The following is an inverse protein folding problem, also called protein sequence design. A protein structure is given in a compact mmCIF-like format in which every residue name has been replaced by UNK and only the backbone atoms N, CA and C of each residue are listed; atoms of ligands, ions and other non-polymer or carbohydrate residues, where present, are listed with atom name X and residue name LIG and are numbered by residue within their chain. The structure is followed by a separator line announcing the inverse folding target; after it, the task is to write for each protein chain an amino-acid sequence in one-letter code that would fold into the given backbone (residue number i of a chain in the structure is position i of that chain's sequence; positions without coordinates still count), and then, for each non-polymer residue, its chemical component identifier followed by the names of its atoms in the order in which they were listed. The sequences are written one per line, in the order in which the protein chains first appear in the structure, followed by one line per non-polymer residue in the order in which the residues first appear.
data_IF_088496371126
#
_entry.id   IF_088496371126
#
_cell.length_a   1.000
_cell.length_b   1.000
_cell.length_c   1.000
_cell.angle_alpha   90.00
_cell.angle_beta   90.00
_cell.angle_gamma   90.00
#
_symmetry.space_group_name_H-M   'P 1'
#
loop_
_entity.id
_entity.type
_entity.pdbx_description
1 polymer ?
#
# COMPACT_ATOMS: atom_id res chain seq x y z
N UNK A 1 -21.01 -15.92 -1.50
CA UNK A 1 -22.01 -15.21 -1.56
C UNK A 1 -23.54 -15.78 -1.96
N UNK A 2 -23.05 -16.67 -2.49
CA UNK A 2 -24.45 -17.37 -3.01
C UNK A 2 -24.82 -17.32 -4.89
N UNK A 3 -23.97 -16.52 -5.56
CA UNK A 3 -24.19 -16.65 -6.68
C UNK A 3 -23.51 -17.29 -7.71
N UNK A 4 -24.08 -17.54 -8.87
CA UNK A 4 -23.56 -17.93 -10.16
C UNK A 4 -22.13 -17.49 -10.35
N UNK A 5 -20.98 -18.57 -10.92
CA UNK A 5 -20.28 -18.30 -11.23
C UNK A 5 -20.13 -17.21 -12.35
N UNK A 6 -21.21 -16.96 -13.67
CA UNK A 6 -21.29 -15.72 -14.19
C UNK A 6 -21.73 -14.56 -13.35
N UNK A 7 -22.92 -14.16 -12.12
CA UNK A 7 -23.26 -13.79 -12.07
C UNK A 7 -22.15 -12.70 -10.78
N UNK A 8 -20.97 -13.56 -10.51
CA UNK A 8 -20.08 -13.43 -9.56
C UNK A 8 -18.68 -12.70 -10.17
N UNK A 9 -18.26 -12.71 -11.59
CA UNK A 9 -18.08 -12.21 -12.23
C UNK A 9 -18.55 -10.98 -12.82
N UNK A 10 -19.90 -10.58 -13.19
CA UNK A 10 -20.30 -9.40 -13.00
C UNK A 10 -20.60 -8.42 -12.11
N UNK A 11 -20.82 -9.32 -11.38
CA UNK A 11 -20.60 -7.83 -9.49
C UNK A 11 -19.29 -7.93 -9.47
N UNK A 12 -17.95 -8.45 -9.80
CA UNK A 12 -17.01 -8.23 -9.34
C UNK A 12 -16.36 -6.96 -10.70
N UNK A 13 -16.72 -6.79 -11.47
CA UNK A 13 -16.29 -5.50 -12.46
C UNK A 13 -16.73 -4.17 -11.94
N UNK A 14 -17.91 -4.07 -11.50
CA UNK A 14 -18.21 -2.23 -11.00
C UNK A 14 -17.13 -1.88 -10.00
N UNK A 15 -16.93 -3.02 -8.45
CA UNK A 15 -15.84 -2.49 -7.68
C UNK A 15 -14.26 -2.22 -8.04
N UNK A 16 -13.96 -3.13 -9.07
CA UNK A 16 -12.60 -3.00 -10.10
C UNK A 16 -12.21 -1.39 -11.15
N UNK A 17 -13.44 -1.54 -11.74
CA UNK A 17 -13.20 -0.18 -12.36
C UNK A 17 -13.44 1.54 -11.26
N UNK A 18 -14.27 0.88 -10.40
CA UNK A 18 -14.18 1.85 -9.21
C UNK A 18 -13.02 1.90 -8.61
N UNK A 19 -12.20 1.06 -8.09
CA UNK A 19 -10.47 0.68 -7.80
C UNK A 19 -9.84 1.47 -8.51
N UNK A 20 -9.53 1.10 -9.97
CA UNK A 20 -8.92 1.98 -11.03
C UNK A 20 -9.02 2.86 -10.95
N UNK A 21 -10.10 3.89 -10.83
CA UNK A 21 -10.18 5.60 -10.88
C UNK A 21 -9.73 6.09 -9.55
N UNK A 22 -9.61 5.12 -8.22
CA UNK A 22 -9.04 5.69 -6.98
C UNK A 22 -7.39 5.22 -6.93
N UNK A 23 -6.92 4.17 -7.71
CA UNK A 23 -5.50 3.97 -8.02
C UNK A 23 -5.05 5.42 -8.83
N UNK A 24 -5.71 5.50 -9.83
CA UNK A 24 -4.93 6.48 -10.76
C UNK A 24 -4.79 8.26 -9.81
N UNK A 25 -5.85 8.56 -9.36
CA UNK A 25 -6.19 9.70 -8.38
C UNK A 25 -5.22 9.33 -6.90
N UNK A 26 -5.08 8.50 -6.70
CA UNK A 26 -3.93 8.31 -5.65
C UNK A 26 -2.66 8.69 -5.87
N UNK A 27 -2.57 7.43 -7.20
CA UNK A 27 -0.86 8.28 -7.99
C UNK A 27 -0.68 9.60 -7.76
N UNK A 28 -1.64 10.19 -8.76
CA UNK A 28 -1.57 11.64 -9.23
C UNK A 28 -1.21 12.08 -7.51
N UNK A 29 -2.47 12.14 -6.74
CA UNK A 29 -2.43 12.75 -5.75
C UNK A 29 -1.08 12.95 -5.05
N UNK A 30 -0.43 11.53 -4.34
CA UNK A 30 0.64 11.15 -3.47
C UNK A 30 1.86 12.09 -4.50
N UNK A 31 1.88 11.63 -5.87
CA UNK A 31 3.17 12.80 -6.33
C UNK A 31 3.17 14.05 -6.38
N UNK A 32 1.65 14.60 -6.32
CA UNK A 32 1.41 16.12 -6.11
C UNK A 32 2.14 16.60 -4.52
N UNK A 33 1.21 16.11 -4.04
CA UNK A 33 1.61 16.45 -2.49
C UNK A 33 3.20 16.01 -1.75
N UNK A 34 4.06 14.90 -2.24
CA UNK A 34 5.01 14.51 -2.20
C UNK A 34 5.08 13.48 -1.32
N UNK A 35 3.90 12.81 -0.69
CA UNK A 35 3.90 12.33 0.75
C UNK A 35 3.11 10.86 0.34
N UNK A 36 4.26 10.05 0.01
CA UNK A 36 4.01 8.60 -0.23
C UNK A 36 3.39 8.21 1.15
N UNK A 37 3.82 7.85 1.95
CA UNK A 37 3.65 6.89 3.26
C UNK A 37 2.09 7.67 3.76
N UNK A 38 1.89 8.94 4.03
CA UNK A 38 0.56 9.16 4.41
C UNK A 38 -0.66 8.52 3.41
N UNK A 39 -0.49 8.67 2.03
CA UNK A 39 -1.37 7.70 1.78
C UNK A 39 -1.66 6.24 1.75
N UNK A 40 -0.65 5.52 1.51
CA UNK A 40 0.11 4.18 2.19
C UNK A 40 -0.73 3.87 3.33
N UNK A 41 -0.46 4.41 4.66
CA UNK A 41 -1.64 4.67 5.83
C UNK A 41 -3.11 4.41 5.66
N UNK A 42 -3.51 5.12 5.06
CA UNK A 42 -4.91 5.88 4.36
C UNK A 42 -5.30 4.60 3.92
N UNK A 43 -5.06 3.85 3.15
CA UNK A 43 -5.20 2.98 1.58
C UNK A 43 -4.94 1.05 2.52
N UNK A 44 -4.04 1.49 3.42
CA UNK A 44 -4.01 0.55 4.63
C UNK A 44 -5.57 0.56 5.17
N UNK A 45 -5.67 1.43 6.27
CA UNK A 45 -6.95 1.31 7.18
C UNK A 45 -8.06 1.29 6.20
N UNK A 46 -8.23 1.96 4.86
CA UNK A 46 -9.64 1.62 4.25
C UNK A 46 -9.55 0.30 3.74
N UNK A 47 -8.63 -0.03 3.27
CA UNK A 47 -8.89 -1.73 2.84
C UNK A 47 -9.01 -2.61 4.19
N UNK A 48 -8.31 -2.07 5.20
CA UNK A 48 -8.48 -3.20 7.02
C UNK A 48 -10.17 -2.87 6.72
N UNK A 49 -10.33 -1.87 6.87
CA UNK A 49 -11.94 -1.32 7.22
C UNK A 49 -12.88 -2.28 5.94
N UNK A 50 -12.54 -2.58 4.75
CA UNK A 50 -13.18 -3.49 3.89
C UNK A 50 -13.11 -5.01 4.19
N UNK A 51 -12.46 -5.16 4.40
CA UNK A 51 -11.96 -6.80 4.40
C UNK A 51 -12.45 -7.25 6.25
N UNK A 52 -12.74 -6.38 6.99
CA UNK A 52 -13.07 -6.30 8.36
C UNK A 52 -14.68 -6.54 8.14
N UNK A 53 -15.56 -5.60 7.37
CA UNK A 53 -16.86 -5.62 7.04
C UNK A 53 -17.02 -6.77 6.35
N UNK A 54 -16.17 -7.65 5.41
CA UNK A 54 -16.44 -8.88 4.73
C UNK A 54 -16.53 -9.88 5.84
N UNK A 55 -15.59 -9.98 6.31
CA UNK A 55 -15.33 -10.73 7.63
C UNK A 55 -16.50 -10.77 8.72
N UNK A 56 -16.82 -9.66 9.29
CA UNK A 56 -17.79 -9.55 10.30
C UNK A 56 -19.33 -9.97 9.49
N UNK A 57 -19.24 -9.31 8.48
CA UNK A 57 -20.65 -9.57 7.55
C UNK A 57 -21.05 -11.02 7.32
N UNK A 58 -20.14 -11.93 6.86
CA UNK A 58 -19.58 -13.33 6.68
C UNK A 58 -19.68 -14.21 8.11
N UNK A 59 -19.31 -13.20 9.65
CA UNK A 59 -19.69 -14.16 11.17
C UNK A 59 -21.07 -14.00 11.63
N UNK A 60 -21.87 -12.85 11.30
CA UNK A 60 -23.00 -12.44 12.06
C UNK A 60 -23.79 -12.56 11.18
N UNK A 61 -23.72 -13.20 9.35
CA UNK A 61 -24.84 -13.58 8.72
C UNK A 61 -25.27 -12.15 7.95
N UNK A 62 -25.10 -10.83 8.19
CA UNK A 62 -25.29 -9.68 7.76
C UNK A 62 -26.05 -9.93 6.35
N UNK A 63 -27.10 -8.94 5.90
CA UNK A 63 -27.36 -8.85 4.73
C UNK A 63 -26.13 -9.10 3.51
N UNK A 64 -26.13 -9.21 2.40
CA UNK A 64 -24.78 -9.54 1.52
C UNK A 64 -24.85 -7.56 0.69
N UNK A 65 -25.73 -7.06 0.67
CA UNK A 65 -25.05 -5.72 0.44
C UNK A 65 -24.06 -5.36 1.24
N UNK A 66 -24.08 -5.19 2.62
CA UNK A 66 -23.19 -5.14 2.84
C UNK A 66 -21.44 -5.35 3.39
N UNK A 67 -21.74 -6.68 2.46
CA UNK A 67 -20.27 -7.56 1.93
C UNK A 67 -19.91 -6.78 0.83
N UNK A 68 -21.28 -6.95 0.10
CA UNK A 68 -20.64 -6.09 -1.58
C UNK A 68 -20.00 -4.69 -1.42
N UNK A 69 -20.88 -3.41 -0.36
CA UNK A 69 -20.31 -2.83 0.25
C UNK A 69 -18.72 -2.69 0.43
N UNK A 70 -18.55 -3.51 1.64
CA UNK A 70 -16.74 -3.97 2.11
C UNK A 70 -15.97 -3.97 0.95
N UNK A 71 -16.41 -4.52 -0.14
CA UNK A 71 -15.13 -4.84 -1.75
C UNK A 71 -14.89 -3.17 -1.74
N UNK A 72 -15.79 -2.32 -2.11
CA UNK A 72 -15.62 -1.27 -3.05
C UNK A 72 -14.61 -0.47 -1.58
N UNK A 73 -14.35 -0.69 -0.59
CA UNK A 73 -13.49 -0.41 0.39
C UNK A 73 -11.85 -1.14 0.72
N UNK A 74 -12.41 -2.26 0.38
CA UNK A 74 -10.90 -3.54 0.17
C UNK A 74 -10.21 -3.29 -1.33
N UNK A 75 -10.92 -3.58 -2.15
CA UNK A 75 -10.58 -3.09 -3.80
C UNK A 75 -9.49 -2.04 -3.86
N UNK A 76 -10.32 -0.83 -3.43
CA UNK A 76 -9.72 0.69 -4.24
C UNK A 76 -8.18 0.90 -2.97
N UNK A 77 -8.37 0.57 -2.03
CA UNK A 77 -7.46 0.47 -0.60
C UNK A 77 -6.53 -0.20 -1.15
N UNK A 78 -6.34 -1.65 -1.11
CA UNK A 78 -5.15 -2.66 -1.40
C UNK A 78 -4.69 -2.21 -2.82
N UNK A 79 -5.23 -2.08 -4.02
CA UNK A 79 -4.65 -2.04 -4.79
C UNK A 79 -3.63 -0.87 -5.15
N UNK A 80 -4.49 0.62 -4.77
CA UNK A 80 -3.68 1.70 -4.53
C UNK A 80 -2.31 1.97 -3.54
N UNK A 81 -2.84 1.03 -1.90
CA UNK A 81 -1.67 0.43 -1.11
C UNK A 81 -0.82 -0.22 -2.11
N UNK A 82 -0.87 -1.52 -3.12
CA UNK A 82 0.40 -1.54 -3.66
C UNK A 82 1.07 -0.69 -4.49
N UNK A 83 0.30 0.13 -5.63
CA UNK A 83 0.97 0.98 -6.25
C UNK A 83 2.00 2.20 -5.46
N UNK A 84 1.53 2.49 -4.56
CA UNK A 84 2.14 3.20 -3.61
C UNK A 84 3.56 2.97 -3.32
N UNK A 85 3.66 1.26 -2.64
CA UNK A 85 4.78 0.78 -2.76
C UNK A 85 5.84 0.43 -3.45
N UNK A 86 5.51 0.34 -4.88
CA UNK A 86 6.05 0.37 -5.88
C UNK A 86 6.79 1.23 -6.35
N UNK A 87 6.17 2.49 -6.39
CA UNK A 87 6.58 4.02 -6.67
C UNK A 87 7.20 3.90 -5.89
N UNK A 88 7.06 3.94 -4.15
CA UNK A 88 7.93 4.48 -3.06
C UNK A 88 9.27 3.76 -2.82
N UNK A 89 9.45 2.23 -3.04
CA UNK A 89 10.72 1.72 -3.72
C UNK A 89 10.83 1.81 -4.61
N UNK A 90 10.67 2.37 -5.66
CA UNK A 90 11.38 2.54 -7.08
C UNK A 90 12.36 4.26 -6.62
N UNK A 91 11.54 4.51 -5.84
CA UNK A 91 12.16 6.49 -5.67
C UNK A 91 13.06 6.54 -4.40
N UNK A 92 13.21 5.51 -3.57
CA UNK A 92 14.05 5.99 -2.44
C UNK A 92 15.46 4.55 -2.81
N UNK A 93 15.99 4.44 -3.64
CA UNK A 93 17.04 3.97 -4.21
C UNK A 93 17.82 4.54 -4.94
N UNK A 94 18.72 4.96 -4.82
CA UNK A 94 19.98 6.13 -5.39
C UNK A 94 20.82 5.50 -7.05
N UNK A 95 20.63 4.13 -6.79
CA UNK A 95 20.66 3.08 -8.53
C UNK A 95 19.77 2.47 -8.71
N UNK A 96 20.31 2.64 -10.40
CA UNK A 96 19.58 1.55 -10.86
C UNK A 96 19.51 -0.26 -10.77
N UNK A 97 20.60 -0.39 -10.13
CA UNK A 97 21.25 -1.79 -9.90
C UNK A 97 19.99 -1.94 -8.24
N UNK A 98 20.09 -1.32 -7.54
CA UNK A 98 19.50 -1.28 -6.13
C UNK A 98 18.22 -0.94 -7.09
N UNK A 99 17.44 -0.30 -7.44
CA UNK A 99 15.81 -0.46 -7.75
C UNK A 99 15.15 -1.44 -8.85
N UNK A 100 16.32 -2.30 -9.62
CA UNK A 100 16.11 -3.64 -9.98
C UNK A 100 16.36 -4.67 -9.30
N UNK A 101 17.34 -4.58 -8.41
CA UNK A 101 17.01 -5.48 -6.78
C UNK A 101 15.76 -5.57 -5.73
N UNK A 102 15.58 -3.90 -5.74
CA UNK A 102 14.52 -3.93 -4.95
C UNK A 102 13.26 -4.27 -5.44
N UNK A 103 12.85 -4.38 -6.73
CA UNK A 103 11.77 -4.41 -7.66
C UNK A 103 11.50 -6.13 -7.76
N UNK A 104 12.78 -6.82 -8.04
CA UNK A 104 12.63 -8.50 -7.82
C UNK A 104 12.88 -8.73 -6.55
N UNK A 105 12.82 -8.51 -5.25
CA UNK A 105 12.94 -8.89 -3.84
C UNK A 105 10.98 -8.53 -3.69
N UNK A 106 10.51 -7.54 -3.95
CA UNK A 106 8.92 -7.24 -3.99
C UNK A 106 8.13 -8.17 -4.74
N UNK A 107 8.73 -8.81 -6.19
CA UNK A 107 7.89 -9.96 -7.09
C UNK A 107 7.96 -11.24 -6.23
N UNK A 108 9.66 -11.07 -5.58
CA UNK A 108 9.62 -12.49 -5.32
C UNK A 108 8.96 -13.18 -3.84
N UNK A 109 9.14 -11.68 -3.14
CA UNK A 109 7.87 -11.97 -1.71
C UNK A 109 6.57 -12.20 -2.25
N UNK A 110 5.99 -11.61 -3.27
CA UNK A 110 4.74 -11.51 -3.75
C UNK A 110 4.13 -12.45 -4.29
N UNK A 111 5.20 -13.69 -4.91
CA UNK A 111 4.56 -15.02 -4.88
C UNK A 111 4.32 -15.73 -3.84
N UNK A 112 4.79 -15.41 -2.81
CA UNK A 112 4.48 -16.41 -1.73
C UNK A 112 2.94 -16.06 -1.45
N UNK A 113 1.93 -14.90 -1.77
CA UNK A 113 1.03 -14.58 -1.49
C UNK A 113 -0.01 -15.96 -1.94
N UNK A 114 0.09 -16.38 -3.31
CA UNK A 114 -0.83 -17.35 -3.96
C UNK A 114 -0.82 -18.67 -3.25
N UNK A 115 0.63 -18.92 -2.34
CA UNK A 115 1.00 -19.85 -2.09
C UNK A 115 -0.19 -20.28 -0.51
N UNK A 116 0.23 -19.00 0.02
CA UNK A 116 -0.51 -19.27 1.25
C UNK A 116 -2.12 -18.60 1.56
N UNK A 117 -2.25 -18.48 0.53
CA UNK A 117 -4.02 -17.90 -0.47
C UNK A 117 -4.48 -19.40 -0.43
N UNK A 118 -3.81 -20.33 -1.20
CA UNK A 118 -4.36 -21.54 -1.14
C UNK A 118 -4.99 -22.23 -0.29
N UNK A 119 -4.31 -21.88 0.97
CA UNK A 119 -4.91 -22.43 2.24
C UNK A 119 -5.33 -21.55 3.05
N UNK A 120 -5.79 -20.15 2.77
CA UNK A 120 -6.35 -19.61 4.05
C UNK A 120 -7.57 -19.55 3.40
N UNK A 121 -8.02 -20.12 1.73
CA UNK A 121 -9.87 -20.31 1.83
C UNK A 121 -10.03 -22.03 1.19
N UNK A 122 -10.45 -22.65 1.85
CA UNK A 122 -10.57 -23.84 1.89
C UNK A 122 -12.00 -23.94 1.57
N UNK A 123 -12.59 -24.81 0.73
CA UNK A 123 -13.77 -25.05 0.13
C UNK A 123 -14.58 -25.10 1.13
N UNK A 124 -14.70 -25.81 2.23
CA UNK A 124 -15.90 -25.63 3.50
C UNK A 124 -15.75 -24.40 4.26
N UNK A 125 -14.94 -23.44 4.59
CA UNK A 125 -15.21 -22.39 4.54
C UNK A 125 -16.35 -21.19 3.98
N UNK A 126 -16.45 -22.21 2.88
CA UNK A 126 -17.71 -21.35 1.70
C UNK A 126 -18.73 -21.27 2.52
N UNK A 127 -19.78 -20.24 2.16
CA UNK A 127 -19.76 -19.64 0.81
C UNK A 127 -19.13 -18.11 1.24
N UNK A 128 -18.40 -17.67 2.66
CA UNK A 128 -18.23 -16.83 3.30
C UNK A 128 -16.75 -16.23 3.61
N UNK A 129 -16.08 -17.37 3.77
CA UNK A 129 -14.12 -16.98 4.19
C UNK A 129 -13.98 -16.35 5.45
N UNK A 130 -14.73 -16.58 6.13
CA UNK A 130 -14.57 -15.04 7.01
C UNK A 130 -13.16 -15.55 7.56
N UNK A 131 -12.05 -16.54 7.66
CA UNK A 131 -11.15 -16.72 8.00
C UNK A 131 -10.08 -15.99 6.97
N UNK A 132 -10.15 -16.34 5.55
CA UNK A 132 -9.09 -15.67 4.57
C UNK A 132 -9.42 -14.17 4.98
N UNK A 133 -10.84 -13.73 4.78
CA UNK A 133 -10.98 -12.31 5.05
C UNK A 133 -10.96 -11.43 6.06
N UNK A 134 -10.84 -11.92 7.34
CA UNK A 134 -10.21 -11.88 8.56
C UNK A 134 -8.52 -11.28 8.94
N UNK A 135 -7.66 -12.65 8.10
CA UNK A 135 -6.34 -12.93 7.66
C UNK A 135 -6.12 -11.51 6.91
N UNK A 136 -6.68 -11.53 5.64
CA UNK A 136 -6.91 -10.01 4.88
C UNK A 136 -6.35 -8.72 5.48
N UNK A 137 -7.37 -8.92 6.42
CA UNK A 137 -7.55 -7.45 7.09
C UNK A 137 -6.50 -7.72 8.00
N UNK A 138 -6.43 -8.25 8.98
CA UNK A 138 -4.96 -8.50 9.70
C UNK A 138 -4.04 -7.87 8.79
N UNK A 139 -3.34 -8.81 8.15
CA UNK A 139 -1.95 -8.48 6.56
C UNK A 139 -2.23 -6.62 6.46
N UNK A 140 -3.60 -6.18 6.32
CA UNK A 140 -3.42 -4.18 5.96
C UNK A 140 -3.00 -3.91 6.74
N UNK A 141 -3.32 -4.33 8.66
CA UNK A 141 -3.36 -3.35 9.36
C UNK A 141 -2.06 -3.66 9.95
N UNK A 142 -1.13 -4.51 9.48
CA UNK A 142 0.61 -5.11 9.43
C UNK A 142 1.46 -3.81 8.40
N UNK A 143 0.13 -3.70 7.27
CA UNK A 143 1.21 -3.27 5.83
C UNK A 143 0.84 -1.02 6.96
N UNK A 144 -0.18 -1.36 7.45
CA UNK A 144 -0.24 0.46 7.89
C UNK A 144 1.01 -0.05 9.67
N UNK A 145 1.19 -0.34 10.16
CA UNK A 145 2.14 -0.44 11.00
C UNK A 145 3.79 -0.33 10.47
N UNK A 146 3.72 -0.76 9.68
CA UNK A 146 5.20 -1.15 9.12
C UNK A 146 5.47 0.39 8.09
N UNK A 147 4.46 0.63 7.45
CA UNK A 147 4.33 1.81 6.91
C UNK A 147 4.46 3.06 7.69
N UNK A 148 3.92 3.25 8.69
CA UNK A 148 3.50 3.98 9.78
C UNK A 148 5.72 4.43 10.36
N UNK A 149 6.03 3.30 11.19
CA UNK A 149 7.70 2.84 11.30
C UNK A 149 8.21 3.14 10.32
N UNK A 150 8.27 2.79 8.97
CA UNK A 150 9.18 3.51 8.05
C UNK A 150 8.65 4.61 7.68
N UNK A 151 8.06 5.49 8.04
CA UNK A 151 8.25 6.95 8.07
C UNK A 151 8.44 7.91 8.98
N UNK A 152 8.14 6.81 10.38
CA UNK A 152 8.61 7.65 11.21
C UNK A 152 10.13 7.69 11.30
N UNK A 153 10.86 6.56 10.84
CA UNK A 153 12.75 6.46 10.79
C UNK A 153 12.99 7.03 9.51
N UNK A 154 12.38 7.51 8.46
CA UNK A 154 12.84 8.38 7.62
C UNK A 154 12.47 9.83 7.72
N UNK A 155 11.50 9.78 8.84
CA UNK A 155 11.42 11.37 9.31
C UNK A 155 12.81 11.76 9.99
N UNK A 156 13.00 11.03 11.10
CA UNK A 156 14.24 10.90 11.65
C UNK A 156 15.60 10.81 11.13
N UNK A 157 15.84 10.49 9.98
CA UNK A 157 16.76 10.53 9.14
C UNK A 157 17.42 11.93 8.38
N UNK A 158 16.11 12.19 7.76
CA UNK A 158 15.85 13.38 6.94
C UNK A 158 16.30 14.74 8.34
N UNK A 159 15.73 14.54 9.33
CA UNK A 159 16.15 15.34 10.65
C UNK A 159 17.65 15.48 10.48
N UNK A 160 18.10 14.33 10.71
CA UNK A 160 19.09 13.85 10.93
C UNK A 160 20.47 14.85 9.89
N UNK A 161 20.03 14.57 8.49
CA UNK A 161 20.63 14.71 7.11
C UNK A 161 20.22 16.74 7.31
N UNK A 162 19.31 17.25 7.59
CA UNK A 162 19.21 18.44 7.99
C UNK A 162 20.04 19.23 8.67
N UNK A 163 20.26 18.92 10.03
CA UNK A 163 21.55 19.01 10.91
C UNK A 163 22.91 19.18 10.65
N UNK A 164 22.86 18.13 9.90
CA UNK A 164 24.12 18.09 9.41
C UNK A 164 24.87 18.99 8.48
N UNK A 165 24.41 19.23 7.52
CA UNK A 165 23.88 20.06 6.67
C UNK A 165 23.94 21.57 6.96
N UNK A 166 23.19 21.41 7.60
CA UNK A 166 23.23 22.84 8.99
C UNK A 166 24.94 23.34 9.59
N UNK A 167 25.69 22.13 9.94
CA UNK A 167 26.56 22.27 10.21
C UNK A 167 28.30 22.62 9.16
N UNK A 168 27.95 21.63 8.41
CA UNK A 168 28.59 21.96 7.11
C UNK A 168 28.70 23.38 6.45
N UNK A 169 27.80 24.32 6.90
CA UNK A 169 27.41 25.47 5.61
C UNK A 169 28.14 26.62 6.50
N UNK A 170 28.77 26.33 7.36
CA UNK A 170 29.21 27.55 8.69
C UNK A 170 30.59 27.70 7.87
N UNK A 171 31.48 26.76 7.56
CA UNK A 171 32.71 26.35 7.00
C UNK A 171 33.04 26.76 5.56
N UNK A 172 31.56 26.98 4.81
CA UNK A 172 32.57 27.09 3.36
C UNK A 172 31.62 27.85 2.54
N UNK A 173 31.26 29.35 2.95
CA UNK A 173 30.79 29.98 2.62
C UNK A 173 31.37 30.55 1.43
N UNK A 174 32.51 30.74 0.60
CA UNK A 174 33.18 31.52 0.09
C UNK A 174 33.69 30.63 -1.43
N UNK A 175 33.46 29.46 -1.00
CA UNK A 175 34.22 28.61 -2.45
C UNK A 175 32.98 27.60 -3.81
N UNK A 176 31.86 27.36 -2.83
CA UNK A 176 31.10 26.25 -3.38
C UNK A 176 29.45 26.73 -3.85
N UNK A 177 29.08 28.16 -4.08
CA UNK A 177 28.04 28.60 -4.22
C UNK A 177 27.96 27.93 -5.93
N UNK A 178 28.54 27.39 -7.05
CA UNK A 178 28.45 27.25 -8.10
C UNK A 178 28.25 25.70 -8.58
N UNK A 179 28.56 24.64 -7.58
CA UNK A 179 28.61 23.19 -7.77
C UNK A 179 27.42 22.50 -7.07
N UNK A 180 27.05 22.58 -6.24
CA UNK A 180 26.46 22.02 -4.99
C UNK A 180 24.88 22.10 -5.13
N UNK A 181 24.26 22.22 -6.19
CA UNK A 181 22.95 22.37 -6.55
C UNK A 181 22.85 20.94 -7.02
N UNK A 182 23.54 20.12 -7.18
CA UNK A 182 23.51 18.43 -7.36
C UNK A 182 22.88 17.65 -6.60
N UNK A 183 21.47 17.88 -6.59
CA UNK A 183 20.78 16.29 -6.88
C UNK A 183 21.17 15.09 -5.66
N UNK A 184 20.57 15.87 -4.64
CA UNK A 184 20.54 14.97 -3.15
C UNK A 184 18.92 14.35 -3.07
N UNK A 185 18.71 13.25 -3.25
CA UNK A 185 17.33 12.85 -3.21
C UNK A 185 16.64 12.61 -1.64
N UNK A 186 15.93 13.68 -1.80
CA UNK A 186 15.13 13.53 -0.50
C UNK A 186 13.88 12.41 -0.68
N UNK A 187 14.16 11.76 0.32
CA UNK A 187 13.56 10.33 0.75
C UNK A 187 11.92 10.85 0.85
N UNK A 188 11.29 10.43 -0.27
CA UNK A 188 9.91 10.68 0.14
C UNK A 188 8.88 10.05 0.79
#
# INVERSE_FOLDING_TARGET
MGFSALSSQALAAPPYLFAFGIVLLTAYLSDRFRDRSSFLCIHAIVAFVGYSLIAIGGRFGWAVGWRYAGIYLAAPGFFSAITIIITWTINNQDSDSKRGTGMALLNIIGQCGPLLGTRLYPKEDGPYYVKGMSVCAGFMLLVFFVSLGLRLQLAKENRRRDAIASTDGDGDQEGLVTKEKVNRPQFR
#
